data_IF_465773423744
#
_entry.id   IF_465773423744
#
_cell.length_a   1.000
_cell.length_b   1.000
_cell.length_c   1.000
_cell.angle_alpha   90.00
_cell.angle_beta   90.00
_cell.angle_gamma   90.00
#
_symmetry.space_group_name_H-M   'P 1'
#
loop_
_entity.id
_entity.type
_entity.pdbx_description
1 polymer ?
#
# COMPACT_ATOMS: atom_id res chain seq x y z
N UNK A 1 1.93 -9.64 -21.36
CA UNK A 1 2.31 -7.86 -20.77
C UNK A 1 1.18 -7.22 -22.02
N UNK A 2 0.33 -6.23 -21.99
CA UNK A 2 -0.12 -5.19 -22.50
C UNK A 2 0.40 -4.73 -22.32
N UNK A 3 0.89 -3.78 -22.76
CA UNK A 3 1.56 -2.11 -22.95
C UNK A 3 0.28 -1.31 -22.44
N UNK A 4 0.09 -1.12 -21.44
CA UNK A 4 -0.70 -0.39 -21.41
C UNK A 4 -0.20 1.04 -20.13
N UNK A 5 0.25 1.60 -20.37
CA UNK A 5 1.09 2.14 -19.73
C UNK A 5 -0.19 2.88 -18.50
N UNK A 6 -1.08 3.40 -18.79
CA UNK A 6 -1.85 3.66 -17.41
C UNK A 6 -2.17 2.37 -16.24
N UNK A 7 -1.95 1.46 -16.71
CA UNK A 7 -2.22 0.23 -16.17
C UNK A 7 -0.73 0.19 -15.17
N UNK A 8 -0.08 0.18 -15.57
CA UNK A 8 1.71 0.27 -14.98
C UNK A 8 1.73 1.23 -14.04
N UNK A 9 1.55 3.19 -14.25
CA UNK A 9 1.48 4.38 -13.04
C UNK A 9 0.56 3.84 -12.24
N UNK A 10 -0.65 2.93 -12.36
CA UNK A 10 -1.73 2.32 -11.34
C UNK A 10 -1.21 1.80 -10.65
N UNK A 11 -1.06 0.82 -10.70
CA UNK A 11 -0.58 -0.54 -10.15
C UNK A 11 1.00 -0.58 -9.74
N UNK A 12 1.67 0.45 -10.15
CA UNK A 12 2.69 0.47 -9.49
C UNK A 12 2.95 0.46 -7.74
N UNK A 13 2.09 1.35 -6.87
CA UNK A 13 1.97 1.60 -5.46
C UNK A 13 1.91 0.00 -4.82
N UNK A 14 0.93 0.07 -5.08
CA UNK A 14 0.35 -1.35 -4.51
C UNK A 14 1.44 -2.87 -4.72
N UNK A 15 1.66 -2.82 -6.29
CA UNK A 15 3.09 -4.17 -6.70
C UNK A 15 4.29 -3.81 -5.75
N UNK A 16 4.83 -2.86 -5.65
CA UNK A 16 6.25 -2.39 -5.19
C UNK A 16 5.50 -2.76 -3.49
N UNK A 17 4.83 -2.35 -3.18
CA UNK A 17 4.56 -2.53 -1.72
C UNK A 17 4.45 -4.00 -1.65
N UNK A 18 3.79 -4.88 -2.20
CA UNK A 18 3.64 -6.18 -1.90
C UNK A 18 5.01 -6.78 -2.26
N UNK A 19 5.65 -6.38 -3.24
CA UNK A 19 6.85 -6.90 -3.36
C UNK A 19 7.70 -6.92 -1.94
N UNK A 20 7.92 -5.36 -1.69
CA UNK A 20 8.71 -4.90 -0.36
C UNK A 20 8.32 -6.34 0.33
N UNK A 21 7.21 -6.12 1.05
CA UNK A 21 6.49 -6.90 1.83
C UNK A 21 6.53 -8.46 2.22
N UNK A 22 6.68 -8.51 1.04
CA UNK A 22 7.48 -10.51 1.21
C UNK A 22 8.39 -10.69 1.07
N UNK A 23 9.34 -9.63 0.33
CA UNK A 23 10.64 -9.57 0.62
C UNK A 23 11.63 -9.37 2.72
N UNK A 24 10.45 -8.56 2.74
CA UNK A 24 10.42 -8.95 4.69
C UNK A 24 9.77 -9.94 4.98
N UNK A 25 9.19 -10.54 5.01
CA UNK A 25 8.67 -11.77 5.32
C UNK A 25 9.49 -12.66 4.61
N UNK A 26 10.45 -12.59 3.91
CA UNK A 26 11.48 -13.89 3.81
C UNK A 26 12.44 -13.79 4.15
N UNK A 27 12.63 -12.40 4.36
CA UNK A 27 14.04 -12.29 5.38
C UNK A 27 13.64 -12.84 6.68
N UNK A 28 12.15 -12.52 7.75
CA UNK A 28 12.12 -12.90 8.54
C UNK A 28 11.86 -14.19 8.74
N UNK A 29 11.24 -14.79 7.93
CA UNK A 29 11.75 -16.36 7.72
C UNK A 29 12.83 -17.04 7.71
N UNK A 30 13.95 -15.79 7.12
CA UNK A 30 15.36 -17.17 7.07
C UNK A 30 15.58 -16.94 9.00
N UNK A 31 15.86 -15.52 9.52
CA UNK A 31 15.73 -15.82 10.71
C UNK A 31 15.23 -16.55 11.72
N UNK A 32 13.81 -16.90 11.46
CA UNK A 32 13.02 -17.78 12.26
C UNK A 32 14.08 -18.98 11.97
N UNK A 33 14.50 -19.86 10.97
CA UNK A 33 15.04 -20.39 10.44
C UNK A 33 16.38 -20.92 11.24
N UNK A 34 17.34 -19.66 11.41
CA UNK A 34 18.10 -19.80 11.59
C UNK A 34 18.54 -19.60 13.16
N UNK A 35 18.04 -18.92 13.83
CA UNK A 35 17.27 -18.95 15.61
C UNK A 35 16.75 -19.85 15.58
N UNK A 36 16.75 -20.70 17.25
CA UNK A 36 15.91 -21.60 17.54
C UNK A 36 15.42 -20.81 19.12
N UNK A 37 16.19 -20.20 19.42
CA UNK A 37 15.59 -18.79 20.68
C UNK A 37 14.54 -18.19 20.36
N UNK A 38 13.48 -18.53 20.81
CA UNK A 38 12.52 -17.60 20.53
C UNK A 38 12.41 -15.77 20.87
N UNK A 39 13.44 -15.86 22.42
CA UNK A 39 13.47 -14.39 22.77
C UNK A 39 14.22 -13.70 21.97
N UNK A 40 15.24 -14.52 21.29
CA UNK A 40 16.75 -13.77 20.13
C UNK A 40 15.65 -13.67 19.09
N UNK A 41 14.83 -14.36 18.55
CA UNK A 41 13.82 -13.76 17.13
C UNK A 41 13.31 -12.49 17.77
N UNK A 42 12.54 -12.34 18.73
CA UNK A 42 11.70 -11.25 18.99
C UNK A 42 12.29 -10.01 19.44
N UNK A 43 13.95 -10.16 19.76
CA UNK A 43 14.67 -8.80 19.94
C UNK A 43 14.84 -8.19 18.86
N UNK A 44 15.36 -9.32 17.86
CA UNK A 44 16.06 -8.80 16.70
C UNK A 44 14.59 -7.92 15.75
N UNK A 45 13.32 -8.89 15.83
CA UNK A 45 12.13 -7.76 15.06
C UNK A 45 12.12 -6.79 15.33
N UNK A 46 11.99 -6.66 16.73
CA UNK A 46 11.85 -5.13 17.68
C UNK A 46 12.75 -4.15 17.49
N UNK A 47 14.03 -4.68 17.31
CA UNK A 47 15.42 -3.46 17.07
C UNK A 47 15.10 -3.40 15.06
N UNK A 48 14.75 -4.32 14.61
CA UNK A 48 14.84 -3.81 13.31
C UNK A 48 14.13 -3.50 12.69
N UNK A 49 12.97 -4.31 13.34
CA UNK A 49 11.05 -3.46 12.73
C UNK A 49 11.27 -3.98 11.33
N UNK A 50 11.31 -2.65 10.35
CA UNK A 50 11.00 -2.72 9.12
C UNK A 50 12.27 -2.98 8.16
N UNK A 51 13.24 -2.39 8.68
CA UNK A 51 14.46 -2.25 7.88
C UNK A 51 15.22 -3.47 7.41
N UNK A 52 15.48 -3.88 5.85
CA UNK A 52 15.27 -5.18 5.56
C UNK A 52 16.80 -5.14 5.44
N UNK A 53 17.66 -4.33 5.84
CA UNK A 53 19.13 -4.01 5.54
C UNK A 53 20.08 -4.77 6.98
N UNK A 54 19.12 -4.41 7.62
CA UNK A 54 19.27 -4.78 8.98
C UNK A 54 18.44 -5.94 9.48
N UNK A 55 17.68 -6.21 9.63
CA UNK A 55 17.13 -7.59 8.97
C UNK A 55 18.03 -8.56 8.45
N UNK A 56 18.41 -8.34 7.33
CA UNK A 56 19.94 -9.57 6.56
C UNK A 56 20.70 -9.42 7.34
N UNK A 57 21.21 -8.13 7.78
CA UNK A 57 22.25 -8.24 8.65
C UNK A 57 22.25 -8.86 10.17
N UNK A 58 21.51 -9.09 10.36
CA UNK A 58 21.12 -9.82 11.77
C UNK A 58 21.40 -11.19 11.31
N UNK A 59 20.20 -12.09 10.10
CA UNK A 59 20.36 -13.07 9.62
C UNK A 59 22.17 -13.50 9.17
N UNK A 60 23.05 -12.86 8.82
CA UNK A 60 24.32 -13.10 8.47
C UNK A 60 25.12 -13.19 9.91
N UNK A 61 24.77 -12.50 11.05
CA UNK A 61 25.37 -12.93 12.30
C UNK A 61 25.40 -14.05 12.81
N UNK A 62 23.89 -15.31 12.12
CA UNK A 62 23.47 -16.19 13.15
C UNK A 62 23.84 -17.65 12.11
N UNK A 63 24.27 -17.34 11.19
CA UNK A 63 24.47 -18.52 10.02
C UNK A 63 25.54 -18.14 9.44
N UNK A 64 26.05 -19.11 8.56
CA UNK A 64 26.80 -19.02 7.42
C UNK A 64 26.16 -19.23 6.66
N UNK A 65 26.75 -18.00 5.61
CA UNK A 65 25.48 -17.51 4.25
C UNK A 65 26.35 -18.26 3.12
N UNK A 66 25.53 -18.91 2.75
CA UNK A 66 25.50 -20.02 1.18
C UNK A 66 25.40 -19.04 -0.26
N UNK A 67 26.10 -17.56 -0.10
CA UNK A 67 26.01 -16.69 -1.05
C UNK A 67 27.67 -16.64 -1.46
N UNK A 68 27.42 -16.50 -3.12
CA UNK A 68 29.15 -15.80 -3.81
C UNK A 68 29.42 -14.28 -2.87
N UNK A 69 30.55 -13.63 -3.02
CA UNK A 69 31.38 -12.34 -2.67
C UNK A 69 30.13 -11.64 -3.38
N UNK A 70 29.81 -11.68 -5.24
CA UNK A 70 29.07 -10.95 -5.84
C UNK A 70 27.97 -11.19 -5.26
N UNK A 71 26.71 -12.03 -5.29
CA UNK A 71 25.85 -11.92 -4.81
C UNK A 71 25.21 -11.42 -3.62
N UNK A 72 25.93 -11.83 -2.29
CA UNK A 72 26.05 -11.09 -1.38
C UNK A 72 26.35 -9.40 -1.67
N UNK A 73 27.39 -8.99 -1.92
CA UNK A 73 27.65 -7.53 -2.23
C UNK A 73 26.25 -6.68 -3.04
N UNK A 74 25.75 -7.51 -4.01
CA UNK A 74 24.85 -7.53 -4.88
C UNK A 74 23.64 -6.69 -3.80
N UNK A 75 23.46 -7.88 -3.05
CA UNK A 75 22.14 -7.72 -1.98
C UNK A 75 21.89 -6.60 -1.11
N UNK A 76 23.18 -6.45 -0.40
CA UNK A 76 23.67 -5.63 0.62
C UNK A 76 23.12 -4.69 0.13
N UNK A 77 24.10 -3.83 -1.23
CA UNK A 77 23.34 -2.79 -2.03
C UNK A 77 22.22 -2.21 -2.60
N UNK A 78 20.83 -3.33 -2.84
CA UNK A 78 20.07 -3.39 -3.44
C UNK A 78 19.17 -3.22 -1.84
N UNK A 79 19.65 -3.90 -0.80
CA UNK A 79 18.72 -3.52 0.32
C UNK A 79 18.57 -2.29 0.89
N UNK A 80 20.22 -1.69 0.79
CA UNK A 80 20.53 -0.14 1.13
C UNK A 80 20.02 1.16 0.42
N UNK A 81 19.99 0.54 -1.09
CA UNK A 81 19.21 1.44 -1.77
C UNK A 81 17.27 1.25 -1.68
N UNK A 82 16.92 0.50 -1.22
CA UNK A 82 15.63 0.18 -0.87
C UNK A 82 15.54 1.11 0.26
N UNK A 83 16.16 0.75 1.36
CA UNK A 83 15.86 1.75 2.63
C UNK A 83 16.36 3.23 3.05
N UNK A 84 16.64 3.50 1.41
CA UNK A 84 16.75 5.31 1.09
C UNK A 84 15.76 5.29 0.85
N UNK A 85 14.64 4.77 -0.06
CA UNK A 85 13.13 4.91 -0.59
C UNK A 85 12.04 4.77 0.34
N UNK A 86 12.15 3.44 1.31
CA UNK A 86 11.18 3.17 2.22
C UNK A 86 11.59 2.22 3.49
N UNK A 87 12.70 3.24 4.08
CA UNK A 87 13.02 2.80 5.62
C UNK A 87 11.44 2.54 6.44
N UNK A 88 10.94 3.03 6.44
CA UNK A 88 9.31 2.46 7.39
C UNK A 88 8.44 1.44 6.42
N UNK A 89 8.77 0.98 5.59
CA UNK A 89 7.49 0.44 5.15
C UNK A 89 6.07 1.37 4.52
N UNK A 90 5.85 2.29 4.69
CA UNK A 90 4.89 3.46 4.72
C UNK A 90 4.56 3.93 3.23
N UNK A 91 6.20 3.95 2.61
CA UNK A 91 5.81 4.79 1.20
C UNK A 91 4.96 4.18 0.18
N UNK A 92 5.00 3.08 -0.46
CA UNK A 92 4.20 2.49 -1.23
C UNK A 92 2.71 2.62 -0.85
N UNK A 93 2.49 2.67 0.54
CA UNK A 93 0.78 2.54 0.99
C UNK A 93 0.11 4.04 0.94
N UNK A 94 1.52 5.41 1.30
CA UNK A 94 0.87 6.45 1.46
C UNK A 94 1.98 7.17 0.86
N UNK A 95 2.53 7.60 -0.43
CA UNK A 95 2.97 8.44 -1.09
C UNK A 95 2.76 10.24 -0.97
N UNK A 96 2.22 10.28 0.37
CA UNK A 96 1.92 11.38 0.43
C UNK A 96 2.62 12.60 1.00
N UNK A 97 3.99 11.93 1.09
CA UNK A 97 4.76 13.13 1.93
C UNK A 97 5.35 14.19 0.30
N UNK A 98 5.27 15.45 0.72
CA UNK A 98 5.59 16.80 -0.13
C UNK A 98 7.30 16.46 -0.37
N UNK A 99 8.32 15.90 0.70
CA UNK A 99 9.55 16.21 -0.01
C UNK A 99 9.53 14.98 -0.69
N UNK A 100 9.08 13.22 -0.51
CA UNK A 100 8.90 12.80 -1.63
C UNK A 100 8.95 13.18 -3.34
N UNK A 101 7.66 13.87 -3.44
CA UNK A 101 7.36 14.82 -5.13
C UNK A 101 8.36 15.76 -5.03
N UNK A 102 9.06 16.39 -4.20
CA UNK A 102 9.79 17.51 -4.98
C UNK A 102 11.42 16.44 -5.07
N UNK A 103 11.45 15.56 -4.44
CA UNK A 103 12.67 14.22 -5.27
C UNK A 103 12.51 14.13 -6.28
N UNK A 104 11.16 13.30 -7.15
CA UNK A 104 11.14 12.42 -7.75
C UNK A 104 10.20 13.19 -8.92
N UNK A 105 9.53 14.42 -8.83
CA UNK A 105 8.71 14.88 -9.52
C UNK A 105 9.74 14.91 -11.33
N UNK A 106 8.41 14.61 -12.54
CA UNK A 106 9.11 14.57 -13.77
C UNK A 106 10.02 13.69 -13.53
N UNK A 107 10.25 12.44 -13.14
CA UNK A 107 11.22 11.32 -13.14
C UNK A 107 10.57 10.47 -14.13
N UNK A 108 10.96 9.87 -14.68
CA UNK A 108 10.25 8.10 -15.04
C UNK A 108 11.20 7.21 -14.38
N UNK A 109 10.36 6.08 -14.52
CA UNK A 109 10.54 4.50 -13.37
C UNK A 109 11.00 3.81 -14.75
N UNK A 110 12.36 2.84 -15.29
CA UNK A 110 12.05 1.75 -16.00
C UNK A 110 11.14 -0.06 -14.61
N UNK A 111 10.35 0.39 -15.12
CA UNK A 111 9.83 -0.99 -14.10
C UNK A 111 10.35 -2.52 -14.61
N UNK A 112 10.84 -2.47 -15.73
CA UNK A 112 10.83 -3.53 -16.22
C UNK A 112 12.46 -4.21 -15.72
N UNK A 113 13.19 -3.21 -15.47
CA UNK A 113 14.73 -3.35 -14.98
C UNK A 113 14.12 -3.25 -13.53
N UNK A 114 13.88 -2.65 -13.36
CA UNK A 114 13.29 -2.77 -11.55
C UNK A 114 12.66 -4.28 -10.75
N UNK A 115 11.44 -4.46 -12.12
CA UNK A 115 11.05 -5.79 -11.66
C UNK A 115 11.95 -7.25 -11.90
N UNK A 116 13.13 -7.10 -12.52
CA UNK A 116 13.97 -7.78 -12.82
C UNK A 116 14.71 -7.81 -11.76
N UNK A 117 14.66 -6.85 -10.99
CA UNK A 117 16.28 -6.62 -9.76
C UNK A 117 15.43 -6.87 -8.73
N UNK A 118 14.07 -7.19 -8.27
CA UNK A 118 13.32 -7.38 -7.56
C UNK A 118 12.93 -9.30 -7.54
N UNK A 119 12.93 -9.58 -8.79
CA UNK A 119 13.46 -11.26 -8.86
C UNK A 119 14.72 -11.74 -8.33
N UNK A 120 16.02 -11.09 -8.74
CA UNK A 120 16.99 -11.81 -8.65
C UNK A 120 17.27 -11.33 -6.64
N UNK A 121 16.55 -10.52 -6.85
CA UNK A 121 16.81 -10.23 -4.57
C UNK A 121 15.94 -10.95 -3.97
N UNK A 122 14.63 -11.70 -4.50
CA UNK A 122 14.13 -12.72 -4.50
C UNK A 122 14.69 -14.43 -4.30
N UNK A 123 15.39 -14.36 -5.81
CA UNK A 123 16.35 -15.56 -6.34
C UNK A 123 17.76 -15.63 -5.32
N UNK A 124 17.49 -14.58 -4.99
CA UNK A 124 19.30 -14.77 -3.62
C UNK A 124 18.52 -15.35 -2.29
N UNK A 125 16.94 -14.76 -1.72
CA UNK A 125 16.48 -14.94 -0.62
C UNK A 125 15.73 -16.58 -1.02
N UNK A 126 15.66 -17.04 -1.87
CA UNK A 126 15.41 -18.57 -1.78
C UNK A 126 17.05 -19.33 -1.77
N UNK A 127 17.68 -18.71 -2.52
CA UNK A 127 18.83 -19.49 -1.58
C UNK A 127 19.40 -19.61 -0.73
N UNK A 128 19.02 -18.74 0.28
CA UNK A 128 19.22 -18.79 1.49
C UNK A 128 18.31 -19.43 1.87
N UNK A 129 17.25 -19.88 1.83
CA UNK A 129 16.02 -20.53 2.15
C UNK A 129 16.80 -22.37 1.81
N UNK A 130 17.25 -22.31 1.04
CA UNK A 130 17.87 -24.05 0.36
C UNK A 130 16.86 -24.56 -0.65
N UNK A 131 16.39 -23.25 -1.32
CA UNK A 131 15.50 -23.97 -2.47
C UNK A 131 16.20 -24.14 -3.32
N UNK A 132 16.61 -25.46 -4.36
CA UNK A 132 16.91 -25.98 -5.64
C UNK A 132 17.05 -24.97 -6.54
N UNK A 133 18.25 -24.77 -7.22
CA UNK A 133 18.41 -23.89 -8.66
C UNK A 133 16.98 -23.92 -9.44
N UNK A 134 17.03 -24.91 -9.94
CA UNK A 134 15.72 -24.76 -11.19
C UNK A 134 14.44 -24.33 -10.81
N UNK A 135 14.24 -24.44 -9.42
CA UNK A 135 13.13 -24.00 -8.54
C UNK A 135 13.10 -22.17 -8.39
N UNK A 136 14.19 -22.08 -8.39
CA UNK A 136 14.25 -20.15 -7.97
C UNK A 136 13.75 -19.74 -9.02
N UNK A 137 13.01 -18.56 -8.74
CA UNK A 137 12.22 -17.49 -9.33
C UNK A 137 13.31 -16.78 -10.39
N UNK A 138 14.16 -16.31 -10.00
CA UNK A 138 15.78 -16.06 -11.26
C UNK A 138 16.94 -16.39 -10.84
N UNK A 139 17.78 -16.22 -11.90
CA UNK A 139 19.58 -16.49 -11.97
C UNK A 139 19.90 -15.12 -11.68
N UNK A 140 21.28 -15.32 -10.67
CA UNK A 140 21.93 -14.33 -10.71
C UNK A 140 22.89 -13.54 -11.72
N UNK A 141 22.32 -12.40 -12.44
CA UNK A 141 23.50 -11.85 -12.88
C UNK A 141 23.85 -10.33 -12.30
N UNK A 142 25.64 -10.30 -11.95
CA UNK A 142 26.23 -9.48 -11.18
C UNK A 142 26.27 -8.35 -12.21
N UNK A 143 25.95 -8.03 -14.08
CA UNK A 143 25.53 -7.07 -14.05
C UNK A 143 24.23 -6.35 -13.63
N UNK A 144 23.32 -6.75 -13.40
CA UNK A 144 22.20 -6.23 -12.88
C UNK A 144 22.27 -4.61 -12.02
N UNK A 145 21.44 -3.90 -12.36
CA UNK A 145 21.41 -2.89 -11.10
C UNK A 145 21.29 -3.44 -9.96
N UNK A 146 21.56 -2.43 -8.98
CA UNK A 146 22.02 -3.16 -7.34
C UNK A 146 20.53 -1.75 -7.17
N UNK A 147 20.29 -0.69 -7.70
CA UNK A 147 19.33 0.23 -7.13
C UNK A 147 17.76 0.10 -6.97
N UNK A 148 17.46 0.44 -5.93
CA UNK A 148 16.03 -0.05 -5.85
C UNK A 148 15.27 0.86 -7.48
N UNK A 149 15.03 2.25 -7.12
CA UNK A 149 14.62 2.83 -7.72
C UNK A 149 15.35 2.91 -8.99
N UNK A 150 15.20 2.59 -9.92
CA UNK A 150 15.60 2.58 -11.46
C UNK A 150 15.16 3.89 -12.58
N UNK A 151 15.55 5.72 -12.71
CA UNK A 151 15.54 6.23 -13.66
C UNK A 151 15.55 5.86 -15.11
N UNK A 152 14.50 6.13 -15.84
CA UNK A 152 14.47 5.85 -17.28
C UNK A 152 14.35 7.27 -18.17
N UNK A 153 14.46 7.58 -19.11
CA UNK A 153 13.81 8.55 -19.89
C UNK A 153 11.85 8.12 -20.22
N UNK A 154 11.42 9.13 -20.52
CA UNK A 154 10.20 9.31 -21.54
C UNK A 154 10.47 7.64 -22.42
N UNK A 155 9.97 6.93 -22.19
CA UNK A 155 9.40 5.59 -23.06
C UNK A 155 8.58 4.79 -23.11
N UNK A 156 8.45 4.10 -23.66
CA UNK A 156 7.12 2.71 -24.03
C UNK A 156 7.45 1.68 -22.57
N UNK A 157 6.86 1.82 -21.78
CA UNK A 157 6.82 0.72 -20.65
C UNK A 157 7.37 1.56 -19.44
N UNK A 158 8.17 2.42 -19.58
CA UNK A 158 8.31 3.74 -18.01
C UNK A 158 6.72 4.08 -17.62
N UNK A 159 6.94 3.96 -16.27
CA UNK A 159 5.81 4.86 -15.02
C UNK A 159 6.33 6.45 -15.10
N UNK A 160 5.27 6.92 -15.14
CA UNK A 160 5.08 8.06 -14.72
C UNK A 160 4.49 8.45 -13.55
N UNK A 161 5.23 8.48 -12.33
CA UNK A 161 3.94 8.05 -10.67
C UNK A 161 3.98 9.57 -10.35
N UNK A 162 4.36 10.84 -10.37
CA UNK A 162 4.51 12.03 -9.64
C UNK A 162 3.70 13.34 -10.16
N UNK A 163 2.54 12.72 -10.27
CA UNK A 163 1.36 13.79 -10.23
C UNK A 163 1.46 14.38 -9.08
N UNK A 164 0.95 15.17 -8.34
CA UNK A 164 0.28 15.71 -7.35
C UNK A 164 -0.19 14.46 -6.82
N UNK A 165 -0.61 14.35 -5.53
CA UNK A 165 -1.69 13.88 -4.74
C UNK A 165 -2.99 14.52 -4.51
N UNK A 166 -2.78 15.78 -4.77
CA UNK A 166 -4.43 16.34 -4.48
C UNK A 166 -4.83 16.27 -5.94
N UNK A 167 -6.10 15.96 -5.66
CA UNK A 167 -7.21 15.87 -7.33
C UNK A 167 -6.77 14.18 -7.94
N UNK A 168 -6.28 14.25 -8.62
CA UNK A 168 -5.88 12.89 -9.56
C UNK A 168 -5.16 12.15 -9.05
N UNK A 169 -4.22 12.17 -8.70
CA UNK A 169 -3.13 11.49 -7.80
C UNK A 169 -3.35 10.73 -7.05
N UNK A 170 -4.22 10.55 -6.00
CA UNK A 170 -5.44 10.21 -5.13
C UNK A 170 -6.29 9.29 -5.87
N UNK A 171 -6.97 9.60 -6.82
CA UNK A 171 -7.51 8.80 -7.69
C UNK A 171 -6.78 7.47 -8.46
N UNK A 172 -5.85 7.70 -8.82
CA UNK A 172 -4.98 6.66 -9.13
C UNK A 172 -4.55 5.83 -8.59
N UNK A 173 -4.37 5.99 -7.02
CA UNK A 173 -3.68 5.23 -6.35
C UNK A 173 -4.35 4.74 -6.02
N UNK A 174 -5.96 5.03 -5.51
CA UNK A 174 -6.48 4.63 -5.53
C UNK A 174 -7.17 3.32 -5.92
N UNK A 175 -7.40 3.46 -7.47
CA UNK A 175 -7.79 2.45 -8.52
C UNK A 175 -6.69 1.85 -8.92
N UNK A 176 -5.59 1.49 -8.10
CA UNK A 176 -4.33 0.81 -8.15
C UNK A 176 -4.37 0.01 -7.26
N UNK A 177 -4.80 0.38 -5.93
CA UNK A 177 -5.61 -0.59 -5.32
C UNK A 177 -6.51 -1.53 -5.11
N UNK A 178 -7.46 -0.66 -5.66
CA UNK A 178 -8.78 -1.55 -5.93
C UNK A 178 -8.61 -2.63 -7.10
N UNK A 179 -7.98 -2.35 -8.10
CA UNK A 179 -7.77 -2.71 -9.29
C UNK A 179 -6.84 -4.20 -9.72
N UNK A 180 -5.83 -3.67 -7.96
CA UNK A 180 -5.37 -5.12 -7.63
C UNK A 180 -5.64 -5.76 -6.85
N UNK A 181 -6.34 -5.68 -5.96
CA UNK A 181 -7.46 -6.60 -5.09
C UNK A 181 -8.08 -7.57 -6.05
N UNK A 182 -8.64 -6.40 -6.91
CA UNK A 182 -9.52 -7.49 -7.70
C UNK A 182 -8.90 -8.03 -8.75
N UNK A 183 -7.74 -8.20 -9.18
CA UNK A 183 -7.49 -8.84 -9.98
C UNK A 183 -6.89 -10.01 -9.71
N UNK A 184 -6.20 -9.35 -7.84
CA UNK A 184 -5.63 -11.22 -7.48
C UNK A 184 -7.02 -12.00 -6.63
N UNK A 185 -8.05 -11.16 -6.48
CA UNK A 185 -9.51 -12.06 -6.05
C UNK A 185 -10.39 -12.94 -7.64
N UNK A 186 -10.07 -12.33 -8.34
CA UNK A 186 -10.72 -12.91 -10.03
C UNK A 186 -10.09 -13.50 -11.17
N UNK A 187 -8.81 -12.97 -11.49
CA UNK A 187 -8.25 -14.01 -12.28
C UNK A 187 -7.06 -13.91 -12.04
N UNK A 188 -6.56 -14.49 -11.13
CA UNK A 188 -5.11 -14.93 -10.73
C UNK A 188 -5.28 -16.08 -9.80
N UNK A 189 -5.42 -17.34 -10.90
CA UNK A 189 -6.05 -18.57 -10.53
C UNK A 189 -4.41 -19.69 -10.51
N UNK A 190 -3.55 -19.24 -10.99
CA UNK A 190 -2.10 -19.61 -10.39
C UNK A 190 -1.92 -19.60 -8.94
N UNK A 191 -2.11 -18.91 -8.04
CA UNK A 191 -2.19 -18.54 -6.95
C UNK A 191 -2.86 -19.24 -5.83
N UNK A 192 -2.61 -20.18 -5.18
CA UNK A 192 -3.79 -21.16 -3.96
C UNK A 192 -4.31 -20.05 -3.37
N UNK A 193 -5.57 -20.32 -3.01
CA UNK A 193 -6.43 -19.32 -1.84
C UNK A 193 -5.97 -19.15 -0.86
N UNK A 194 -5.19 -20.05 -0.26
CA UNK A 194 -4.51 -19.57 1.21
C UNK A 194 -3.25 -18.23 0.87
N UNK A 195 -2.48 -18.42 -0.23
CA UNK A 195 -1.24 -17.52 -0.60
C UNK A 195 -2.42 -16.28 -0.94
N UNK A 196 -3.10 -16.36 -1.61
CA UNK A 196 -3.96 -14.87 -2.10
C UNK A 196 -4.58 -13.97 -0.60
N UNK A 197 -4.77 -14.55 0.15
CA UNK A 197 -5.70 -14.30 1.87
C UNK A 197 -5.10 -13.00 1.81
N UNK A 198 -3.67 -13.34 2.81
CA UNK A 198 -3.51 -11.69 3.34
C UNK A 198 -2.74 -10.74 2.20
N UNK A 199 -2.69 -10.74 1.01
CA UNK A 199 -2.22 -10.07 0.15
C UNK A 199 -3.57 -9.01 -0.33
N UNK A 200 -4.70 -9.73 -0.22
CA UNK A 200 -6.39 -9.43 -0.96
C UNK A 200 -6.37 -8.23 0.30
N UNK A 201 -6.35 -9.06 1.56
CA UNK A 201 -6.85 -8.62 2.51
C UNK A 201 -5.93 -7.27 3.01
N UNK A 202 -4.77 -7.50 2.89
CA UNK A 202 -4.17 -6.07 3.20
C UNK A 202 -4.86 -4.93 1.80
N UNK A 203 -4.58 -4.85 0.58
CA UNK A 203 -4.99 -4.47 -0.29
C UNK A 203 -6.06 -3.68 -0.44
N UNK A 204 -7.41 -4.09 0.35
CA UNK A 204 -8.55 -3.80 0.39
C UNK A 204 -8.59 -2.82 2.18
N UNK A 205 -8.04 -3.42 2.68
CA UNK A 205 -7.57 -2.72 4.36
C UNK A 205 -6.92 -1.39 3.52
N UNK A 206 -6.11 -1.55 2.94
CA UNK A 206 -5.25 -0.14 2.53
C UNK A 206 -6.00 0.97 1.44
N UNK A 207 -6.95 0.08 0.85
CA UNK A 207 -8.21 0.68 -0.04
C UNK A 207 -9.10 1.10 1.01
N UNK A 208 -9.54 0.87 2.00
CA UNK A 208 -10.37 1.42 2.63
C UNK A 208 -9.71 2.55 3.52
N UNK A 209 -8.55 2.30 3.96
CA UNK A 209 -7.95 3.78 4.53
C UNK A 209 -7.64 5.18 3.95
N UNK A 210 -7.45 4.45 2.47
CA UNK A 210 -6.60 5.77 1.01
C UNK A 210 -8.63 5.93 0.69
N UNK A 211 -9.43 5.42 0.94
CA UNK A 211 -10.95 6.47 0.44
C UNK A 211 -11.33 7.24 1.61
N UNK A 212 -10.54 6.60 2.91
CA UNK A 212 -11.39 7.28 4.08
C UNK A 212 -10.25 8.94 4.11
N UNK A 213 -8.94 8.70 3.54
CA UNK A 213 -8.16 9.79 3.78
C UNK A 213 -8.72 10.47 2.40
N UNK A 214 -8.85 10.17 1.50
CA UNK A 214 -9.09 11.32 -0.04
C UNK A 214 -9.96 12.07 0.61
N UNK A 215 -11.20 11.55 0.93
CA UNK A 215 -12.59 12.24 1.96
C UNK A 215 -11.79 12.99 2.58
N UNK A 216 -11.17 13.13 3.45
CA UNK A 216 -10.95 13.72 4.58
C UNK A 216 -9.99 14.82 4.24
N UNK A 217 -9.04 14.15 2.94
CA UNK A 217 -8.27 15.50 2.10
C UNK A 217 -9.46 16.95 2.27
N UNK A 218 -10.71 16.15 1.57
CA UNK A 218 -11.73 17.11 0.80
C UNK A 218 -12.07 17.87 1.88
N UNK A 219 -12.03 17.68 3.41
CA UNK A 219 -12.78 18.52 4.49
C UNK A 219 -11.96 19.84 4.54
N UNK A 220 -10.77 20.15 3.97
CA UNK A 220 -10.22 20.83 4.12
C UNK A 220 -10.88 22.18 3.12
N UNK A 221 -10.99 21.97 2.04
CA UNK A 221 -12.43 23.13 1.03
C UNK A 221 -13.62 23.19 2.17
N UNK A 222 -13.82 22.17 3.09
CA UNK A 222 -14.97 23.00 4.21
C UNK A 222 -14.85 23.36 5.26
N UNK A 223 -13.39 23.96 5.09
CA UNK A 223 -13.35 24.82 6.49
C UNK A 223 -12.53 24.29 7.35
N UNK A 224 -12.24 22.46 7.37
CA UNK A 224 -11.26 21.87 8.27
C UNK A 224 -9.77 22.51 7.90
N UNK A 225 -8.92 22.93 8.98
CA UNK A 225 -7.95 23.36 8.98
C UNK A 225 -6.83 22.42 8.88
N UNK A 226 -5.82 22.78 7.50
CA UNK A 226 -4.68 21.86 7.13
C UNK A 226 -4.29 21.03 7.36
N UNK A 227 -3.74 21.77 9.45
CA UNK A 227 -2.56 21.10 9.81
C UNK A 227 -3.39 20.24 10.87
N UNK A 228 -5.11 19.72 10.57
CA UNK A 228 -5.52 18.61 11.40
C UNK A 228 -5.22 17.70 10.54
N UNK A 229 -5.50 17.62 9.10
CA UNK A 229 -4.92 16.89 7.98
C UNK A 229 -3.75 16.03 8.06
N UNK A 230 -3.07 17.17 8.44
CA UNK A 230 -1.71 17.26 8.36
C UNK A 230 -1.25 16.46 9.28
N UNK A 231 -1.53 16.71 10.72
CA UNK A 231 -1.38 15.74 11.75
C UNK A 231 -1.65 14.11 11.89
N UNK A 232 -3.65 14.08 11.11
CA UNK A 232 -3.73 12.53 11.19
C UNK A 232 -3.96 11.53 9.64
N UNK A 233 -2.76 12.65 8.92
CA UNK A 233 -2.78 11.63 7.25
C UNK A 233 -2.20 10.58 7.29
N UNK A 234 -1.15 10.40 8.70
CA UNK A 234 0.02 9.19 8.84
C UNK A 234 -1.30 8.51 9.80
N UNK A 235 -2.24 8.96 10.35
CA UNK A 235 -2.84 7.26 11.10
C UNK A 235 -3.54 6.88 9.98
N UNK A 236 -2.95 5.09 10.98
CA UNK A 236 -3.95 3.96 10.27
C UNK A 236 -4.89 3.79 11.11
N UNK A 237 -5.70 4.68 12.25
CA UNK A 237 -6.74 4.04 13.01
C UNK A 237 -8.31 4.74 12.02
N UNK A 238 -8.53 3.97 11.13
CA UNK A 238 -9.93 3.84 10.40
C UNK A 238 -11.23 4.47 11.32
N UNK A 239 -11.57 3.97 12.23
CA UNK A 239 -12.53 4.63 12.83
C UNK A 239 -11.96 5.83 14.21
N UNK A 240 -11.45 5.83 14.60
CA UNK A 240 -11.27 6.94 15.36
C UNK A 240 -10.62 7.85 15.09
N UNK A 241 -9.91 8.28 13.65
CA UNK A 241 -9.22 9.27 13.53
C UNK A 241 -9.29 9.63 12.14
N UNK A 242 -9.66 8.92 11.23
CA UNK A 242 -10.44 8.75 9.89
C UNK A 242 -11.89 9.31 9.96
N UNK A 243 -12.55 8.04 10.46
CA UNK A 243 -13.91 8.18 9.50
C UNK A 243 -14.88 9.03 10.95
N UNK A 244 -13.90 9.13 11.89
CA UNK A 244 -14.48 10.54 12.96
C UNK A 244 -14.52 12.00 12.44
N UNK A 245 -13.59 12.09 11.65
CA UNK A 245 -13.07 13.75 11.06
C UNK A 245 -14.33 13.69 9.51
N UNK A 246 -14.30 12.18 8.90
CA UNK A 246 -15.31 12.52 7.48
C UNK A 246 -16.69 12.47 7.53
N UNK A 247 -17.47 11.83 8.75
CA UNK A 247 -18.56 11.17 9.04
C UNK A 247 -19.36 12.38 8.91
N UNK A 248 -19.22 13.52 9.64
CA UNK A 248 -19.81 15.11 10.00
C UNK A 248 -20.19 15.36 8.27
N UNK A 249 -19.39 15.45 7.46
CA UNK A 249 -19.46 15.78 6.02
C UNK A 249 -20.42 15.24 5.24
N UNK A 250 -20.08 13.68 5.32
CA UNK A 250 -21.06 12.74 4.76
C UNK A 250 -22.57 13.18 4.94
N UNK A 251 -22.75 13.50 6.55
CA UNK A 251 -24.00 13.50 7.25
C UNK A 251 -24.31 14.92 6.41
N UNK A 252 -23.95 15.93 6.51
CA UNK A 252 -24.29 17.13 5.76
C UNK A 252 -24.81 17.42 4.44
N UNK A 253 -23.87 16.21 3.68
CA UNK A 253 -24.40 16.52 2.12
C UNK A 253 -25.81 15.42 1.86
N UNK A 254 -26.02 14.42 2.75
CA UNK A 254 -27.05 14.02 3.19
C UNK A 254 -28.24 14.05 3.06
N UNK A 255 -28.15 15.08 4.58
CA UNK A 255 -28.64 15.75 5.07
C UNK A 255 -29.60 17.17 4.02
N UNK A 256 -28.51 17.37 2.76
CA UNK A 256 -29.26 18.64 2.66
C UNK A 256 -29.94 17.98 0.71
N UNK A 257 -29.28 16.83 0.96
CA UNK A 257 -29.99 16.44 -0.44
C UNK A 257 -31.41 15.36 0.40
N UNK A 258 -31.84 14.96 1.77
CA UNK A 258 -32.85 14.87 1.74
C UNK A 258 -32.60 13.07 1.75
N UNK A 259 -31.41 12.80 1.63
CA UNK A 259 -30.77 10.94 1.64
C UNK A 259 -31.74 10.38 3.01
N UNK A 260 -31.11 8.87 3.28
CA UNK A 260 -31.79 8.32 4.07
C UNK A 260 -30.25 7.98 4.42
N UNK A 261 -30.07 8.46 6.15
CA UNK A 261 -28.81 8.68 7.23
C UNK A 261 -28.72 7.31 7.34
N UNK A 262 -29.60 6.07 7.35
CA UNK A 262 -29.44 5.31 7.98
C UNK A 262 -28.40 3.96 7.88
N UNK A 263 -27.53 4.38 6.21
CA UNK A 263 -27.11 3.27 5.64
C UNK A 263 -25.37 4.23 6.33
N UNK A 264 -25.40 5.39 6.57
CA UNK A 264 -23.98 6.10 7.59
C UNK A 264 -24.32 5.06 8.23
N UNK A 265 -24.35 5.22 9.64
CA UNK A 265 -24.93 3.73 10.63
C UNK A 265 -24.49 2.65 10.46
N UNK A 266 -24.71 2.28 9.15
CA UNK A 266 -24.67 0.52 8.62
C UNK A 266 -22.98 0.47 8.59
N UNK A 267 -22.66 1.68 7.58
CA UNK A 267 -21.11 1.45 7.20
C UNK A 267 -20.26 1.97 8.23
N UNK A 268 -20.57 2.68 9.52
CA UNK A 268 -19.67 3.19 10.53
C UNK A 268 -19.29 1.97 11.43
N UNK A 269 -20.89 1.35 11.00
CA UNK A 269 -20.53 -0.06 12.50
C UNK A 269 -19.93 -1.36 11.36
N UNK A 270 -19.40 -1.31 10.64
CA UNK A 270 -18.42 -2.05 9.21
C UNK A 270 -17.36 -1.59 9.79
N UNK A 271 -16.90 -0.70 9.58
CA UNK A 271 -15.43 0.31 9.79
C UNK A 271 -15.25 0.17 11.82
N UNK A 272 -16.32 -0.41 12.83
CA UNK A 272 -15.91 -0.48 13.82
C UNK A 272 -15.59 -1.67 13.89
N UNK A 273 -16.05 -2.57 13.46
CA UNK A 273 -15.90 -3.75 13.07
C UNK A 273 -14.53 -4.40 12.74
N UNK A 274 -13.80 -4.25 11.61
CA UNK A 274 -12.84 -3.96 10.74
C UNK A 274 -12.15 -3.31 11.63
N UNK A 275 -12.14 -2.05 12.49
CA UNK A 275 -11.34 -1.55 13.21
C UNK A 275 -11.16 -2.48 14.68
N UNK A 276 -11.91 -3.14 14.78
CA UNK A 276 -11.68 -3.75 16.12
C UNK A 276 -10.71 -5.13 15.66
N UNK A 277 -11.02 -5.82 14.35
CA UNK A 277 -10.31 -6.66 13.71
C UNK A 277 -8.74 -6.10 13.86
N UNK A 278 -8.36 -5.36 13.16
CA UNK A 278 -7.41 -4.28 12.62
C UNK A 278 -7.09 -2.92 13.06
N UNK A 279 -6.87 -3.04 14.31
CA UNK A 279 -6.74 -1.45 14.82
C UNK A 279 -5.62 -0.50 14.26
N UNK A 280 -4.24 -1.38 14.12
CA UNK A 280 -3.24 -0.41 13.63
C UNK A 280 -2.83 -0.33 11.90
N UNK A 281 -3.54 -1.66 10.98
CA UNK A 281 -3.08 -1.67 9.67
C UNK A 281 -2.32 -2.42 9.62
N UNK A 282 -2.08 -3.73 10.76
CA UNK A 282 -0.91 -4.21 10.75
C UNK A 282 -0.96 -6.11 10.86
N UNK A 283 -2.40 -6.34 10.76
CA UNK A 283 -2.91 -7.81 11.41
C UNK A 283 -2.82 -8.11 9.29
N UNK A 284 -3.12 -8.14 8.71
CA UNK A 284 -2.91 -8.02 7.34
C UNK A 284 -1.92 -8.44 6.56
N UNK A 285 -0.69 -7.89 7.55
CA UNK A 285 0.18 -7.80 6.80
C UNK A 285 1.28 -8.68 7.17
N UNK A 286 1.44 -9.20 8.34
CA UNK A 286 2.18 -10.26 9.31
C UNK A 286 1.62 -11.29 10.17
N UNK A 287 1.80 -12.48 9.35
CA UNK A 287 0.84 -13.87 9.84
C UNK A 287 0.90 -13.86 11.47
N UNK A 288 2.32 -13.15 12.15
CA UNK A 288 2.90 -13.53 13.32
C UNK A 288 2.40 -12.15 14.24
N UNK A 289 2.04 -12.08 15.77
CA UNK A 289 2.31 -11.07 16.28
C UNK A 289 3.98 -11.15 16.55
N UNK A 290 4.26 -9.93 17.24
CA UNK A 290 5.92 -9.65 17.92
C UNK A 290 6.21 -11.26 18.67
N UNK A 291 4.77 -11.78 19.36
CA UNK A 291 5.18 -12.87 20.02
C UNK A 291 5.48 -14.42 19.42
N UNK A 292 5.21 -14.05 17.98
CA UNK A 292 5.60 -15.43 17.11
C UNK A 292 4.29 -15.94 17.60
N UNK A 293 3.40 -15.62 18.01
CA UNK A 293 1.80 -16.47 17.60
C UNK A 293 1.64 -16.44 16.29
N UNK A 294 1.23 -17.33 15.80
CA UNK A 294 0.17 -16.95 14.43
C UNK A 294 -1.32 -16.39 15.05
N UNK A 295 -1.39 -15.31 14.23
CA UNK A 295 -3.06 -14.92 14.30
C UNK A 295 -3.87 -15.18 13.86
N UNK A 296 -4.00 -16.35 13.13
CA UNK A 296 -5.32 -16.70 12.03
C UNK A 296 -5.36 -18.62 12.39
N UNK A 297 -4.66 -18.50 13.36
CA UNK A 297 -4.65 -20.24 13.97
C UNK A 297 -6.05 -21.14 14.01
N UNK A 298 -6.71 -21.55 13.41
CA UNK A 298 -7.78 -22.40 13.50
C UNK A 298 -8.82 -21.29 13.17
N UNK A 299 -8.64 -20.28 12.06
CA UNK A 299 -10.07 -19.80 11.83
C UNK A 299 -9.98 -20.07 10.24
N UNK A 300 -11.09 -20.31 9.88
CA UNK A 300 -11.76 -20.86 8.50
C UNK A 300 -12.07 -19.15 7.92
N UNK A 301 -11.54 -18.88 7.01
CA UNK A 301 -11.94 -17.72 6.38
C UNK A 301 -12.48 -17.88 5.23
N UNK A 302 -14.38 -17.23 4.79
CA UNK A 302 -14.47 -17.04 3.96
C UNK A 302 -14.05 -15.54 2.87
N UNK A 303 -13.05 -16.33 2.47
CA UNK A 303 -12.73 -14.99 1.38
C UNK A 303 -13.09 -14.17 0.60
N UNK A 304 -14.70 -14.85 0.09
CA UNK A 304 -15.40 -14.21 -0.79
C UNK A 304 -15.99 -13.32 0.03
N UNK A 305 -16.98 -13.25 1.23
CA UNK A 305 -17.27 -13.17 2.39
C UNK A 305 -16.91 -12.02 2.63
N UNK A 306 -15.46 -11.96 3.22
CA UNK A 306 -14.75 -10.54 3.60
C UNK A 306 -14.68 -9.82 2.26
N UNK A 307 -13.94 -10.23 1.38
CA UNK A 307 -13.68 -9.46 0.28
C UNK A 307 -15.08 -8.83 -0.04
N UNK A 308 -16.28 -9.41 -0.43
CA UNK A 308 -17.60 -8.52 -0.52
C UNK A 308 -17.62 -7.43 0.81
N UNK A 309 -17.61 -7.75 2.27
CA UNK A 309 -17.62 -6.38 3.16
C UNK A 309 -16.84 -5.43 3.33
N UNK A 310 -15.52 -5.60 2.63
CA UNK A 310 -14.76 -5.11 2.96
C UNK A 310 -14.93 -3.78 1.11
N UNK A 311 -14.84 -4.27 0.13
CA UNK A 311 -15.45 -3.62 -0.94
C UNK A 311 -16.55 -2.83 -0.83
N UNK A 312 -17.82 -3.61 0.00
CA UNK A 312 -18.92 -2.53 0.40
C UNK A 312 -18.58 -1.05 1.12
N UNK A 313 -17.84 -1.67 2.00
CA UNK A 313 -17.39 0.05 2.71
C UNK A 313 -16.80 0.97 1.71
N UNK A 314 -15.26 0.40 0.93
CA UNK A 314 -15.00 0.81 0.04
C UNK A 314 -15.93 1.76 -1.12
N UNK A 315 -16.67 0.83 -1.69
CA UNK A 315 -17.85 1.53 -2.26
C UNK A 315 -18.91 2.71 -2.01
N UNK A 316 -18.76 2.58 -0.44
CA UNK A 316 -19.41 3.39 -0.22
C UNK A 316 -18.90 4.78 -0.01
N UNK A 317 -17.44 4.74 0.24
CA UNK A 317 -16.89 5.59 0.36
C UNK A 317 -16.36 6.48 -0.69
N UNK A 318 -16.59 5.36 -1.92
CA UNK A 318 -16.25 5.95 -3.13
C UNK A 318 -17.42 6.53 -3.75
N UNK A 319 -18.47 6.29 -3.00
CA UNK A 319 -19.63 6.80 -3.93
C UNK A 319 -19.95 8.37 -3.13
N UNK A 320 -19.96 8.31 -1.58
CA UNK A 320 -19.59 9.94 -1.19
C UNK A 320 -18.64 11.18 -1.54
N UNK A 321 -17.02 10.01 -1.92
CA UNK A 321 -16.32 11.37 -2.92
C UNK A 321 -16.68 11.81 -4.06
N UNK A 322 -17.67 10.46 -5.17
CA UNK A 322 -17.98 11.33 -6.12
C UNK A 322 -19.37 12.53 -6.34
N UNK A 323 -19.97 12.10 -4.99
CA UNK A 323 -21.07 12.81 -4.44
C UNK A 323 -20.54 14.70 -4.12
N UNK A 324 -19.30 14.40 -3.71
CA UNK A 324 -18.86 15.78 -2.65
C UNK A 324 -18.01 16.48 -4.27
N UNK A 325 -17.58 15.49 -4.83
CA UNK A 325 -17.12 16.78 -6.74
C UNK A 325 -18.40 16.73 -7.35
N UNK A 326 -19.43 16.01 -7.09
CA UNK A 326 -20.53 16.51 -8.08
C UNK A 326 -20.89 18.27 -7.75
N UNK A 327 -21.27 17.97 -6.06
CA UNK A 327 -21.67 19.18 -5.57
C UNK A 327 -21.00 20.40 -5.95
N UNK A 328 -19.78 20.49 -5.29
CA UNK A 328 -18.56 20.76 -5.70
C UNK A 328 -18.47 21.95 -7.11
N UNK A 329 -18.76 20.55 -7.82
CA UNK A 329 -18.58 21.64 -9.64
C UNK A 329 -19.91 22.03 -9.78
N UNK A 330 -20.88 21.81 -9.18
CA UNK A 330 -22.42 22.53 -9.59
C UNK A 330 -22.18 23.88 -8.47
N UNK A 331 -21.69 24.08 -7.48
CA UNK A 331 -22.17 25.24 -6.63
C UNK A 331 -20.62 25.93 -7.61
N UNK A 332 -20.01 25.85 -8.16
CA UNK A 332 -18.54 26.23 -9.01
C UNK A 332 -19.72 27.31 -10.46
N UNK A 333 -20.17 25.90 -10.87
CA UNK A 333 -20.90 26.72 -12.10
C UNK A 333 -22.09 27.54 -11.48
N UNK A 334 -22.43 27.53 -10.60
CA UNK A 334 -23.81 28.00 -10.28
C UNK A 334 -23.17 30.05 -9.71
N UNK A 335 -21.91 29.87 -8.97
CA UNK A 335 -21.24 31.24 -8.69
C UNK A 335 -20.92 31.99 -10.08
N UNK A 336 -20.08 30.97 -11.25
CA UNK A 336 -19.78 31.68 -12.72
C UNK A 336 -20.99 32.23 -13.25
N UNK A 337 -22.31 31.52 -13.15
CA UNK A 337 -23.65 31.96 -13.86
C UNK A 337 -23.83 33.14 -13.07
N UNK A 338 -23.75 33.18 -11.63
CA UNK A 338 -23.85 34.34 -10.29
C UNK A 338 -23.24 35.65 -11.27
N UNK A 339 -21.54 35.25 -11.23
CA UNK A 339 -20.88 36.69 -11.56
C UNK A 339 -21.35 37.11 -12.44
N UNK A 340 -21.64 36.27 -13.78
CA UNK A 340 -22.06 36.43 -15.05
C UNK A 340 -22.99 37.69 -15.14
N UNK A 341 -24.58 37.55 -14.50
CA UNK A 341 -25.27 38.57 -14.29
C UNK A 341 -25.46 39.88 -13.45
N UNK A 342 -24.25 39.56 -12.48
CA UNK A 342 -23.81 40.99 -11.95
C UNK A 342 -23.19 41.79 -13.07
N UNK A 343 -22.45 41.59 -13.58
CA UNK A 343 -21.42 42.23 -14.51
C UNK A 343 -22.58 43.22 -15.64
N UNK A 344 -23.96 42.83 -16.00
CA UNK A 344 -24.93 43.12 -16.49
C UNK A 344 -25.86 44.21 -16.20
N UNK A 345 -25.83 44.57 -14.99
CA UNK A 345 -26.31 45.76 -13.89
C UNK A 345 -25.19 46.86 -13.32
#
# INVERSE_FOLDING_TARGET
>A
TNHDNIKSDMWFFPTMYLFRQGMELGIKALICGAISEKRKIQQIFLDCKHDLYMLFDAYERETVILLTEEEYGWMKKYLHSLEEVDAKSDFFRFPLEDEFLLNYQNKFLDIVDMANSILQAYGIIQKCLEIPEENRIDRFDAMRSSDFLQFANHGFGNCYLWESITGDGFHKLVLGYSQSAEFLFCECDEISKEEKVFPILFLLRNLIELGLKRMFYKTIEHGVPQNVFRSKRKSHLLYKELWKNVRPMIEYYANAQGQDISIINIVEKQIQELSCIDKNGDIFRYPTSYSLEYRFDNIDLDLKNVYEFMQAIFNFCDGCDCEFESVADWESDMMQEMAQYQDWY
#
